data_IF_510998221876
#
_entry.id   IF_510998221876
#
_cell.length_a   1.000
_cell.length_b   1.000
_cell.length_c   1.000
_cell.angle_alpha   90.00
_cell.angle_beta   90.00
_cell.angle_gamma   90.00
#
_symmetry.space_group_name_H-M   'P 1'
#
loop_
_entity.id
_entity.type
_entity.pdbx_description
1 polymer ?
#
# COMPACT_ATOMS: atom_id res chain seq x y z
N UNK A 1 28.80 11.70 10.94
CA UNK A 1 27.35 10.86 10.10
C UNK A 1 25.95 11.24 11.42
N UNK A 2 25.36 11.00 12.30
CA UNK A 2 24.33 11.64 13.03
C UNK A 2 24.52 12.68 13.36
N UNK A 3 25.46 13.86 13.67
CA UNK A 3 26.07 14.65 14.10
C UNK A 3 26.32 15.83 13.12
N UNK A 4 26.89 15.20 11.82
CA UNK A 4 27.36 16.11 10.55
C UNK A 4 25.52 16.31 9.94
N UNK A 5 24.32 15.19 10.29
CA UNK A 5 23.17 15.36 9.35
C UNK A 5 22.21 16.19 10.27
N UNK A 6 22.34 16.50 11.60
CA UNK A 6 21.95 17.47 12.44
C UNK A 6 22.20 19.29 12.15
N UNK A 7 23.62 19.20 11.54
CA UNK A 7 23.84 20.50 11.24
C UNK A 7 23.19 20.94 10.08
N UNK A 8 23.07 19.99 8.84
CA UNK A 8 22.31 20.42 7.80
C UNK A 8 21.03 20.66 7.54
N UNK A 9 20.18 19.97 8.16
CA UNK A 9 18.97 20.16 8.10
C UNK A 9 17.99 20.99 9.52
N UNK A 10 18.90 21.75 10.52
CA UNK A 10 18.47 22.72 11.32
C UNK A 10 17.72 21.51 12.30
N UNK A 11 17.17 22.62 13.49
CA UNK A 11 16.51 21.74 14.39
C UNK A 11 15.48 20.40 14.42
N UNK A 12 15.68 19.58 14.87
CA UNK A 12 15.06 17.96 14.71
C UNK A 12 14.39 18.00 16.00
N UNK A 13 12.78 17.26 15.46
CA UNK A 13 12.92 16.45 17.01
C UNK A 13 13.10 15.07 17.03
N UNK A 14 13.80 14.01 16.03
CA UNK A 14 14.36 13.18 16.13
C UNK A 14 14.73 12.11 15.09
N UNK A 15 15.32 11.49 14.98
CA UNK A 15 15.44 10.29 14.04
C UNK A 15 14.47 9.19 13.93
N UNK A 16 13.92 8.41 13.02
CA UNK A 16 13.47 7.58 12.71
C UNK A 16 14.30 6.78 12.13
N UNK A 17 15.11 5.76 12.53
CA UNK A 17 15.70 4.83 12.21
C UNK A 17 14.72 3.30 11.72
N UNK A 18 14.92 2.82 10.95
CA UNK A 18 14.66 1.49 11.03
C UNK A 18 15.04 0.72 9.48
N UNK A 19 14.89 -0.97 9.99
CA UNK A 19 15.51 -2.34 8.75
C UNK A 19 15.29 -1.31 7.38
N UNK A 20 16.58 -1.70 6.65
CA UNK A 20 16.50 -1.81 5.28
C UNK A 20 15.75 -2.96 4.66
N UNK A 21 14.84 -3.22 3.98
CA UNK A 21 14.28 -3.93 3.84
C UNK A 21 13.99 -3.84 1.63
N UNK A 22 14.96 -5.24 1.30
CA UNK A 22 14.60 -5.69 -0.35
C UNK A 22 13.66 -6.00 -0.57
N UNK A 23 13.26 -6.48 -1.74
CA UNK A 23 11.88 -7.14 -2.15
C UNK A 23 12.01 -7.36 -3.75
N UNK A 24 11.53 -8.40 -4.32
CA UNK A 24 11.21 -8.41 -6.07
C UNK A 24 10.22 -7.46 -6.53
N UNK A 25 8.76 -7.57 -5.64
CA UNK A 25 8.13 -6.17 -5.97
C UNK A 25 7.70 -5.75 -4.90
N UNK A 26 6.82 -4.38 -5.60
CA UNK A 26 6.13 -3.09 -4.88
C UNK A 26 4.89 -3.99 -5.33
N UNK A 27 4.34 -3.26 -3.97
CA UNK A 27 2.97 -3.27 -3.91
C UNK A 27 2.51 -2.32 -3.11
N UNK A 28 1.37 -1.26 -3.43
CA UNK A 28 1.01 -0.12 -2.58
C UNK A 28 -0.38 -0.76 -1.96
N UNK A 29 -0.64 -0.33 -0.95
CA UNK A 29 -1.63 -0.93 -0.30
C UNK A 29 -2.19 0.95 0.54
N UNK A 30 -3.85 1.24 0.57
CA UNK A 30 -3.58 2.34 1.05
C UNK A 30 -5.03 2.63 1.53
N UNK A 31 -5.24 3.52 1.99
CA UNK A 31 -6.87 4.28 2.42
C UNK A 31 -6.68 5.35 2.65
N UNK A 32 -8.33 5.86 1.66
CA UNK A 32 -8.36 7.49 2.14
C UNK A 32 -10.33 7.31 2.57
N UNK A 33 -10.53 8.67 3.00
CA UNK A 33 -11.77 8.50 3.06
C UNK A 33 -12.59 10.04 1.94
N UNK A 34 -13.73 9.55 1.41
CA UNK A 34 -14.43 10.41 0.15
C UNK A 34 -15.38 10.88 1.11
N UNK A 35 -15.46 11.51 1.03
CA UNK A 35 -16.89 12.98 1.60
C UNK A 35 -18.15 12.21 1.88
N UNK A 36 -18.63 11.01 0.31
CA UNK A 36 -19.86 10.80 -0.26
C UNK A 36 -19.57 9.08 0.35
N UNK A 37 -18.70 8.41 0.23
CA UNK A 37 -18.77 6.99 0.54
C UNK A 37 -17.84 6.16 1.78
N UNK A 38 -17.24 7.46 2.09
CA UNK A 38 -16.61 7.23 3.94
C UNK A 38 -15.13 6.26 3.12
N UNK A 39 -14.71 5.20 4.18
CA UNK A 39 -13.26 5.02 3.57
C UNK A 39 -13.46 4.46 2.66
N UNK A 40 -12.38 4.52 1.91
CA UNK A 40 -12.41 4.00 0.23
C UNK A 40 -10.82 3.09 0.41
N UNK A 41 -10.70 1.98 0.48
CA UNK A 41 -9.51 1.12 0.12
C UNK A 41 -9.08 1.17 -0.97
N UNK A 42 -7.36 1.25 -1.33
CA UNK A 42 -6.72 0.88 -2.61
C UNK A 42 -6.00 -0.32 -2.28
N UNK A 43 -5.69 -0.67 -3.38
CA UNK A 43 -4.38 -1.52 -3.99
C UNK A 43 -4.28 -1.88 -5.14
N UNK A 44 -2.70 -1.24 -5.76
CA UNK A 44 -1.82 -1.28 -6.65
C UNK A 44 -0.25 -1.59 -6.48
N UNK A 45 0.02 -2.46 -7.73
CA UNK A 45 1.54 -3.21 -8.04
C UNK A 45 2.32 -1.81 -8.25
N UNK A 46 3.00 -1.13 -7.19
CA UNK A 46 3.90 -0.26 -7.09
C UNK A 46 5.51 -0.36 -7.91
N UNK A 47 5.99 0.83 -8.05
CA UNK A 47 7.09 1.25 -8.76
C UNK A 47 6.63 2.30 -9.84
N UNK A 48 7.14 2.41 -11.04
CA UNK A 48 6.31 3.23 -12.01
C UNK A 48 4.77 3.03 -13.05
N UNK A 49 4.64 1.44 -12.38
CA UNK A 49 3.70 1.81 -13.08
C UNK A 49 2.16 1.94 -12.23
N UNK A 50 2.13 2.12 -10.80
CA UNK A 50 1.10 3.18 -10.09
C UNK A 50 1.39 4.59 -11.06
N UNK A 51 2.37 5.16 -10.89
CA UNK A 51 2.49 6.63 -10.50
C UNK A 51 2.29 6.89 -12.21
N UNK A 52 2.32 6.24 -13.31
CA UNK A 52 2.20 6.64 -15.05
C UNK A 52 0.86 6.10 -15.28
N UNK A 53 0.87 4.67 -14.65
CA UNK A 53 -0.24 4.04 -15.45
C UNK A 53 -1.55 3.73 -14.30
N UNK A 54 -1.45 4.25 -13.45
CA UNK A 54 -2.93 4.20 -12.69
C UNK A 54 -3.55 3.44 -12.03
N UNK A 55 -2.96 1.94 -12.25
CA UNK A 55 -3.05 0.90 -12.10
C UNK A 55 -3.53 0.59 -10.84
N UNK A 56 -4.38 1.10 -10.45
CA UNK A 56 -5.34 0.65 -8.83
C UNK A 56 -6.31 -0.05 -9.26
N UNK A 57 -7.04 -0.47 -7.64
CA UNK A 57 -8.23 -0.66 -7.67
C UNK A 57 -8.83 -0.26 -6.33
N UNK A 58 -9.63 -0.14 -6.53
CA UNK A 58 -10.65 1.04 -5.43
C UNK A 58 -11.97 0.26 -4.64
N UNK A 59 -12.39 -0.32 -3.14
CA UNK A 59 -13.51 -0.25 -3.16
C UNK A 59 -13.47 0.20 -1.57
N UNK A 60 -15.42 0.58 -0.91
CA UNK A 60 -15.64 0.62 0.02
C UNK A 60 -14.72 -0.34 1.24
N UNK A 61 -14.04 0.51 1.86
CA UNK A 61 -13.66 -0.28 3.00
C UNK A 61 -15.37 -0.24 4.43
N UNK A 62 -14.66 -1.78 5.22
CA UNK A 62 -13.46 -2.31 5.14
C UNK A 62 -14.28 -3.50 4.21
N UNK A 63 -12.68 -4.29 3.65
CA UNK A 63 -12.95 -5.05 2.14
C UNK A 63 -13.25 -6.64 2.91
N UNK A 64 -13.49 -7.41 2.68
CA UNK A 64 -13.37 -9.35 3.01
C UNK A 64 -11.77 -9.37 1.94
N UNK A 65 -11.39 -10.50 2.47
CA UNK A 65 -10.27 -11.32 1.59
C UNK A 65 -10.56 -11.76 0.43
N UNK A 66 -11.94 -12.47 -0.06
CA UNK A 66 -12.31 -12.20 -1.50
C UNK A 66 -12.51 -11.25 -2.24
N UNK A 67 -13.18 -10.10 -1.50
CA UNK A 67 -12.70 -8.64 -2.34
C UNK A 67 -11.69 -8.34 -2.43
N UNK A 68 -10.74 -8.08 -1.47
CA UNK A 68 -9.13 -8.15 -1.81
C UNK A 68 -8.49 -8.51 -2.71
N UNK A 69 -8.76 -9.69 -3.15
CA UNK A 69 -8.30 -11.15 -3.74
C UNK A 69 -8.32 -10.94 -4.82
N UNK A 70 -10.26 -10.63 -5.06
CA UNK A 70 -10.65 -9.52 -6.48
C UNK A 70 -9.85 -8.60 -7.03
N UNK A 71 -9.70 -7.35 -6.31
CA UNK A 71 -9.00 -6.51 -6.31
C UNK A 71 -7.81 -6.52 -7.06
N UNK A 72 -6.60 -7.30 -6.54
CA UNK A 72 -5.78 -7.32 -6.89
C UNK A 72 -4.97 -7.81 -8.72
N UNK A 73 -6.47 -9.23 -8.56
CA UNK A 73 -6.91 -9.89 -9.96
C UNK A 73 -7.52 -8.78 -10.75
N UNK A 74 -7.73 -7.71 -10.43
CA UNK A 74 -8.55 -6.77 -11.57
C UNK A 74 -7.46 -5.89 -11.98
N UNK A 75 -6.19 -5.96 -11.65
CA UNK A 75 -5.21 -5.17 -11.91
C UNK A 75 -4.89 -5.33 -13.22
N UNK A 76 -3.90 -4.49 -13.98
CA UNK A 76 -3.62 -4.87 -15.20
C UNK A 76 -2.85 -5.23 -15.21
N UNK A 77 -1.53 -5.19 -14.28
CA UNK A 77 -0.27 -5.91 -13.66
C UNK A 77 -0.12 -7.01 -13.25
N UNK A 78 -1.88 -7.70 -13.22
CA UNK A 78 -2.37 -9.13 -12.13
C UNK A 78 -1.63 -9.95 -12.72
N UNK A 79 -0.50 -10.41 -14.21
CA UNK A 79 -0.09 -11.10 -14.57
C UNK A 79 1.63 -11.26 -13.55
N UNK A 80 1.99 -10.20 -13.15
CA UNK A 80 3.02 -9.62 -12.44
C UNK A 80 2.85 -10.45 -10.84
N UNK A 81 1.57 -11.04 -10.67
CA UNK A 81 1.39 -11.60 -9.31
C UNK A 81 2.23 -13.09 -8.72
N UNK A 82 2.18 -13.54 -10.48
CA UNK A 82 2.71 -15.42 -10.63
C UNK A 82 3.84 -15.11 -10.76
N UNK A 83 4.83 -14.38 -10.97
CA UNK A 83 6.26 -14.11 -11.10
C UNK A 83 6.28 -13.28 -12.77
N UNK A 84 7.37 -13.09 -12.67
CA UNK A 84 8.04 -12.33 -13.39
C UNK A 84 9.67 -12.20 -14.04
N UNK A 85 9.86 -12.76 -15.21
CA UNK A 85 11.46 -12.93 -15.37
C UNK A 85 12.70 -13.40 -14.82
N UNK A 86 12.01 -14.40 -14.70
CA UNK A 86 12.52 -16.01 -13.51
C UNK A 86 12.28 -15.59 -12.03
N UNK A 87 11.62 -14.74 -11.66
CA UNK A 87 10.86 -13.81 -10.12
C UNK A 87 9.84 -14.96 -10.21
N UNK A 88 9.85 -16.06 -8.35
CA UNK A 88 8.72 -16.57 -7.82
C UNK A 88 7.61 -15.76 -8.36
N UNK A 89 6.54 -16.17 -7.75
CA UNK A 89 5.04 -15.86 -7.45
C UNK A 89 5.04 -14.73 -6.04
N UNK A 90 4.44 -14.47 -5.81
CA UNK A 90 4.09 -12.97 -5.09
C UNK A 90 3.17 -13.67 -3.85
N UNK A 91 3.24 -13.61 -2.50
CA UNK A 91 2.77 -13.82 -1.09
C UNK A 91 1.38 -13.39 -1.28
N UNK A 92 0.72 -13.75 -2.37
CA UNK A 92 -1.02 -13.37 -2.58
C UNK A 92 -1.14 -13.08 -1.63
N UNK A 93 -1.32 -13.96 -0.58
CA UNK A 93 -2.28 -14.51 0.74
C UNK A 93 -2.07 -12.94 1.79
N UNK A 94 -0.29 -12.95 1.98
CA UNK A 94 -0.02 -11.83 2.78
C UNK A 94 -0.14 -10.45 1.62
N UNK A 95 -0.32 -10.16 0.83
CA UNK A 95 -0.81 -9.25 0.53
C UNK A 95 -2.45 -8.64 0.72
N UNK A 96 -2.93 -10.12 0.46
CA UNK A 96 -4.56 -10.33 0.93
C UNK A 96 -4.77 -9.62 2.23
N UNK A 97 -4.23 -10.01 2.79
CA UNK A 97 -4.30 -9.78 4.72
C UNK A 97 -4.14 -8.41 4.73
N UNK A 98 -2.90 -7.95 4.21
CA UNK A 98 -2.73 -6.47 4.56
C UNK A 98 -3.69 -5.10 3.93
N UNK A 99 -4.31 -6.03 2.59
CA UNK A 99 -5.52 -5.02 1.99
C UNK A 99 -6.48 -5.08 3.39
N UNK A 100 -6.78 -6.38 3.57
CA UNK A 100 -7.86 -6.21 4.79
C UNK A 100 -7.77 -5.29 5.81
N UNK A 101 -6.44 -6.05 6.41
CA UNK A 101 -6.44 -5.06 7.72
C UNK A 101 -6.05 -3.44 7.43
N UNK A 102 -5.74 -2.86 6.42
CA UNK A 102 -5.80 -1.58 6.43
C UNK A 102 -7.29 -1.22 6.22
N UNK A 103 -7.80 -1.47 5.16
CA UNK A 103 -9.44 -1.26 5.15
C UNK A 103 -9.47 -1.61 6.46
N UNK A 104 -9.51 -2.44 7.54
CA UNK A 104 -10.35 -2.43 8.72
C UNK A 104 -10.02 -1.24 9.73
N UNK A 105 -8.63 -1.00 9.55
CA UNK A 105 -8.20 0.10 10.21
C UNK A 105 -8.52 1.26 9.53
N UNK A 106 -8.83 1.53 8.52
CA UNK A 106 -9.31 2.98 7.91
C UNK A 106 -10.84 2.95 8.37
N UNK A 107 -11.83 2.09 8.14
CA UNK A 107 -13.11 1.86 9.06
C UNK A 107 -13.46 2.56 10.32
N UNK A 108 -12.47 1.65 11.45
CA UNK A 108 -12.15 2.12 12.53
C UNK A 108 -12.13 3.46 12.71
N UNK A 109 -11.29 4.61 12.00
CA UNK A 109 -10.46 5.29 12.18
C UNK A 109 -11.59 6.23 11.79
N UNK A 110 -12.57 6.20 11.07
CA UNK A 110 -14.11 6.69 10.64
C UNK A 110 -13.13 8.41 10.14
N UNK A 111 -13.99 9.53 10.57
CA UNK A 111 -13.40 10.76 10.28
C UNK A 111 -11.85 11.35 10.64
N UNK A 112 -11.03 10.51 11.28
CA UNK A 112 -10.04 11.18 12.04
C UNK A 112 -9.26 10.45 10.57
N UNK A 113 -9.71 9.45 9.91
CA UNK A 113 -8.88 8.99 8.44
C UNK A 113 -8.53 10.12 7.65
N UNK A 114 -7.25 10.71 7.54
CA UNK A 114 -6.93 11.90 6.18
C UNK A 114 -6.64 10.91 5.03
N UNK A 115 -5.52 10.42 5.16
CA UNK A 115 -5.00 9.31 4.04
C UNK A 115 -4.21 8.63 4.95
N UNK A 116 -4.32 7.20 4.09
CA UNK A 116 -3.37 5.89 4.46
C UNK A 116 -2.96 5.72 3.43
#
# INVERSE_FOLDING_TARGET
>A
MAREMVTALGPLDGFCVQETVSGEAEVIVGARRDPHFGAVALVGLGGIAVEILRDVALAPAPVSAGRARAMLESLAAAPLLAGARGRPPLDIAAIVDAVVRVSWLAADLGPRLVDL
#
